data_IF_272619074041
#
_entry.id   IF_272619074041
#
_cell.length_a   1.000
_cell.length_b   1.000
_cell.length_c   1.000
_cell.angle_alpha   90.00
_cell.angle_beta   90.00
_cell.angle_gamma   90.00
#
_symmetry.space_group_name_H-M   'P 1'
#
loop_
_entity.id
_entity.type
_entity.pdbx_description
1 polymer ?
#
# COMPACT_ATOMS: atom_id res chain seq x y z
N UNK A 1 0.92 22.30 -2.00
CA UNK A 1 2.28 22.22 -1.98
C UNK A 1 3.13 21.49 -1.45
N UNK A 2 2.62 20.35 -1.16
CA UNK A 2 3.67 19.06 -1.85
C UNK A 2 4.93 18.85 -2.88
N UNK A 3 3.63 18.56 -4.05
CA UNK A 3 4.31 18.50 -5.47
C UNK A 3 5.09 19.19 -5.92
N UNK A 4 5.28 20.37 -5.79
CA UNK A 4 5.59 21.76 -5.52
C UNK A 4 6.91 22.01 -5.16
N UNK A 5 7.15 20.93 -3.75
CA UNK A 5 8.45 21.26 -3.34
C UNK A 5 9.13 19.70 -3.59
N UNK A 6 9.18 19.67 -4.79
CA UNK A 6 9.81 18.52 -5.61
C UNK A 6 10.25 17.21 -4.69
N UNK A 7 9.71 16.47 -4.13
CA UNK A 7 9.08 15.52 -3.14
C UNK A 7 8.89 14.23 -4.24
N UNK A 8 9.67 12.68 -3.76
CA UNK A 8 9.44 11.74 -4.86
C UNK A 8 7.78 11.66 -4.47
N UNK A 9 7.44 11.15 -3.50
CA UNK A 9 6.26 10.47 -2.73
C UNK A 9 5.43 11.08 -2.12
N UNK A 10 4.16 10.94 -2.69
CA UNK A 10 2.83 11.29 -1.86
C UNK A 10 2.17 10.71 -0.66
N UNK A 11 2.15 10.71 0.11
CA UNK A 11 1.47 10.11 1.03
C UNK A 11 0.98 11.17 1.67
N UNK A 12 -0.78 11.26 2.09
CA UNK A 12 -1.60 10.28 1.99
C UNK A 12 -2.65 10.46 1.08
N UNK A 13 -3.56 9.47 0.73
CA UNK A 13 -4.42 9.70 -0.35
C UNK A 13 -4.81 11.01 0.69
N UNK A 14 -6.03 12.11 -0.03
CA UNK A 14 -6.80 13.04 0.90
C UNK A 14 -8.07 12.50 1.28
N UNK A 15 -8.51 12.93 2.34
CA UNK A 15 -9.63 12.39 2.46
C UNK A 15 -11.28 13.49 2.34
N UNK A 16 -10.46 15.23 2.23
CA UNK A 16 -10.92 16.06 2.13
C UNK A 16 -11.32 16.59 0.19
N UNK A 17 -11.07 15.50 -0.54
CA UNK A 17 -11.85 15.51 -1.83
C UNK A 17 -11.03 14.51 -2.67
N UNK A 18 -11.38 14.43 -4.29
CA UNK A 18 -10.27 14.07 -5.14
C UNK A 18 -9.57 14.39 -5.54
N UNK A 19 -8.40 14.01 -5.86
CA UNK A 19 -7.20 14.72 -6.68
C UNK A 19 -8.11 15.30 -7.61
N UNK A 20 -7.20 16.23 -8.30
CA UNK A 20 -7.81 17.56 -9.66
C UNK A 20 -7.16 16.43 -10.54
N UNK A 21 -7.62 16.67 -12.27
CA UNK A 21 -7.39 16.27 -13.31
C UNK A 21 -5.63 16.80 -13.15
N UNK A 22 -5.14 18.13 -13.14
CA UNK A 22 -3.83 18.69 -13.15
C UNK A 22 -3.46 18.58 -11.90
N UNK A 23 -3.64 17.99 -10.85
CA UNK A 23 -2.64 17.38 -9.54
C UNK A 23 -2.20 16.08 -10.30
N UNK A 24 -3.14 15.29 -10.76
CA UNK A 24 -2.51 13.97 -10.99
C UNK A 24 -1.66 14.01 -12.10
N UNK A 25 -2.14 14.89 -13.35
CA UNK A 25 -0.89 15.18 -14.51
C UNK A 25 0.30 15.88 -14.06
N UNK A 26 0.18 16.18 -12.91
CA UNK A 26 1.37 17.15 -12.18
C UNK A 26 2.48 16.08 -11.56
N UNK A 27 1.39 14.59 -11.27
CA UNK A 27 2.11 13.79 -10.51
C UNK A 27 3.00 12.70 -11.84
N UNK A 28 2.01 12.65 -13.04
CA UNK A 28 2.40 11.81 -14.26
C UNK A 28 3.88 13.01 -14.77
N UNK A 29 4.28 13.99 -14.39
CA UNK A 29 4.76 14.70 -15.27
C UNK A 29 6.03 14.39 -14.97
N UNK A 30 6.10 14.88 -13.20
CA UNK A 30 6.84 15.05 -12.09
C UNK A 30 7.52 13.68 -11.53
N UNK A 31 7.13 12.31 -12.42
CA UNK A 31 7.56 10.98 -11.98
C UNK A 31 7.14 10.75 -10.40
N UNK A 32 6.25 11.16 -9.70
CA UNK A 32 6.02 11.25 -8.67
C UNK A 32 5.27 9.46 -8.49
N UNK A 33 5.44 8.54 -7.42
CA UNK A 33 4.48 7.56 -7.32
C UNK A 33 3.47 8.03 -5.99
N UNK A 34 2.62 7.10 -5.51
CA UNK A 34 1.66 7.25 -4.47
C UNK A 34 2.01 6.24 -3.65
N UNK A 35 1.89 6.61 -2.24
CA UNK A 35 1.33 5.40 -0.87
C UNK A 35 -0.08 5.75 -0.13
N UNK A 36 -0.79 5.21 -0.64
CA UNK A 36 -1.79 6.03 -0.29
C UNK A 36 -2.49 5.62 1.72
N UNK A 37 -1.96 4.45 1.77
CA UNK A 37 -2.05 4.02 3.31
C UNK A 37 -3.80 4.06 3.72
N UNK A 38 -4.50 3.33 2.70
CA UNK A 38 -6.12 3.41 2.93
C UNK A 38 -6.47 2.74 4.18
N UNK A 39 -5.79 1.61 4.32
CA UNK A 39 -6.43 1.30 5.89
C UNK A 39 -6.43 2.02 7.20
N UNK A 40 -5.32 2.72 7.29
CA UNK A 40 -4.84 4.24 8.02
C UNK A 40 -6.23 4.86 8.15
N UNK A 41 -6.58 5.21 6.71
CA UNK A 41 -7.88 6.34 6.36
C UNK A 41 -8.96 5.95 6.96
N UNK A 42 -9.01 4.55 6.84
CA UNK A 42 -10.50 4.29 7.03
C UNK A 42 -10.63 4.18 8.25
N UNK A 43 -9.81 3.76 8.89
CA UNK A 43 -9.32 3.90 10.75
C UNK A 43 -9.87 5.18 10.68
N UNK A 44 -9.04 5.99 10.39
CA UNK A 44 -8.99 7.75 10.95
C UNK A 44 -10.79 7.88 10.35
N UNK A 45 -11.32 8.10 9.56
CA UNK A 45 -12.89 8.19 9.16
C UNK A 45 -13.43 7.68 10.11
N UNK A 46 -13.01 6.50 10.88
CA UNK A 46 -14.25 5.59 12.27
C UNK A 46 -13.89 6.28 13.52
N UNK A 47 -12.71 7.04 13.89
CA UNK A 47 -12.31 7.58 14.60
C UNK A 47 -13.25 8.91 15.81
N UNK A 48 -13.93 8.50 16.37
CA UNK A 48 -14.55 9.62 17.54
C UNK A 48 -13.37 11.00 17.43
N UNK A 49 -14.01 12.32 17.46
CA UNK A 49 -12.87 13.46 18.03
C UNK A 49 -12.01 13.98 16.80
N UNK A 50 -12.21 13.05 15.63
CA UNK A 50 -11.46 13.68 14.48
C UNK A 50 -12.22 14.36 14.48
N UNK A 51 -12.64 15.35 13.40
CA UNK A 51 -13.13 16.32 12.97
C UNK A 51 -13.97 16.23 11.69
N UNK A 52 -14.48 15.03 12.05
CA UNK A 52 -15.95 14.50 11.18
C UNK A 52 -16.55 15.43 10.23
N UNK A 53 -16.71 16.77 10.96
CA UNK A 53 -17.72 17.99 10.73
C UNK A 53 -17.18 18.35 9.36
N UNK A 54 -15.93 17.88 8.95
CA UNK A 54 -14.87 19.07 8.21
C UNK A 54 -15.44 18.42 7.17
N UNK A 55 -16.47 19.56 5.74
CA UNK A 55 -17.11 19.24 4.58
C UNK A 55 -16.02 18.51 4.21
N UNK A 56 -16.45 17.55 3.10
CA UNK A 56 -15.48 16.56 2.20
C UNK A 56 -15.01 15.94 3.18
N UNK A 57 -14.77 15.71 3.96
CA UNK A 57 -13.99 14.39 4.90
C UNK A 57 -14.89 13.02 4.37
N UNK A 58 -14.33 12.35 3.68
CA UNK A 58 -15.10 10.97 3.09
C UNK A 58 -13.83 9.75 2.93
N UNK A 59 -14.00 8.72 3.06
CA UNK A 59 -12.95 8.09 2.88
C UNK A 59 -12.96 7.08 1.48
N UNK A 60 -14.12 7.54 0.99
CA UNK A 60 -14.81 7.29 -0.39
C UNK A 60 -13.84 8.25 -1.68
N UNK A 61 -13.44 9.44 -1.21
CA UNK A 61 -12.44 9.96 -1.86
C UNK A 61 -10.88 9.77 -2.12
N UNK A 62 -10.52 9.26 -0.78
CA UNK A 62 -9.37 8.35 -0.65
C UNK A 62 -9.36 7.19 -2.08
N UNK A 63 -10.51 6.54 -2.02
CA UNK A 63 -10.49 5.46 -2.80
C UNK A 63 -10.64 5.91 -4.26
N UNK A 64 -11.32 6.78 -4.56
CA UNK A 64 -11.64 7.67 -5.99
C UNK A 64 -10.06 7.79 -6.36
N UNK A 65 -9.28 8.78 -5.48
CA UNK A 65 -7.91 9.37 -5.48
C UNK A 65 -7.12 8.26 -6.37
N UNK A 66 -7.21 6.60 -5.38
CA UNK A 66 -6.21 5.75 -5.70
C UNK A 66 -6.61 5.48 -7.06
N UNK A 67 -7.79 4.78 -7.62
CA UNK A 67 -8.50 5.27 -9.00
C UNK A 67 -8.14 5.69 -9.92
N UNK A 68 -8.28 7.42 -9.55
CA UNK A 68 -7.91 7.97 -10.77
C UNK A 68 -6.25 8.27 -11.08
N UNK A 69 -5.43 8.30 -9.91
CA UNK A 69 -4.20 7.65 -10.05
C UNK A 69 -3.42 6.77 -10.44
N UNK A 70 -3.86 5.57 -10.80
CA UNK A 70 -3.89 4.49 -11.35
C UNK A 70 -4.38 3.91 -12.34
N UNK A 71 -5.35 4.74 -13.27
CA UNK A 71 -6.08 5.04 -14.08
C UNK A 71 -4.90 6.00 -15.24
N UNK A 72 -4.44 7.00 -14.68
CA UNK A 72 -3.66 7.97 -15.26
C UNK A 72 -2.13 7.24 -15.48
N UNK A 73 -1.69 6.18 -14.74
CA UNK A 73 -0.64 5.26 -14.87
C UNK A 73 0.38 6.04 -13.70
N UNK A 74 -0.08 6.82 -12.60
CA UNK A 74 1.09 7.26 -11.44
C UNK A 74 1.18 5.37 -10.80
N UNK A 75 1.85 5.67 -10.61
CA UNK A 75 2.59 3.99 -9.81
C UNK A 75 2.38 4.66 -8.33
N UNK A 76 1.17 3.44 -7.99
CA UNK A 76 0.98 3.25 -6.11
C UNK A 76 1.72 2.01 -5.68
N UNK A 77 2.73 2.25 -4.47
CA UNK A 77 2.99 1.44 -3.92
C UNK A 77 2.00 1.03 -2.59
N UNK A 78 1.89 -0.13 -2.29
CA UNK A 78 1.21 -0.47 -1.05
C UNK A 78 2.28 0.37 0.03
N UNK A 79 1.62 0.45 1.19
CA UNK A 79 2.15 0.99 2.77
C UNK A 79 0.93 1.60 3.85
N UNK A 80 1.03 0.57 4.81
CA UNK A 80 0.02 0.73 5.53
C UNK A 80 -0.42 1.57 6.71
N UNK A 81 0.75 2.27 6.58
CA UNK A 81 1.29 3.27 8.08
C UNK A 81 1.12 2.36 9.65
N UNK A 82 1.33 1.51 9.40
CA UNK A 82 1.51 0.13 10.76
C UNK A 82 2.27 0.96 11.65
N UNK A 83 1.38 1.40 13.18
CA UNK A 83 1.91 1.68 13.99
C UNK A 83 1.52 0.94 15.19
N UNK A 84 1.91 1.07 16.55
CA UNK A 84 1.53 0.67 18.10
C UNK A 84 1.08 1.94 18.98
N UNK A 85 0.54 2.85 17.95
CA UNK A 85 -0.25 4.17 19.01
C UNK A 85 -1.34 3.02 19.51
N UNK A 86 -1.53 3.31 20.86
CA UNK A 86 -2.45 2.89 21.56
C UNK A 86 -3.92 2.73 21.31
N UNK A 87 -4.81 2.13 21.63
CA UNK A 87 -6.26 2.49 20.99
C UNK A 87 -6.91 2.54 19.93
N UNK A 88 -5.68 2.80 18.68
CA UNK A 88 -5.89 3.40 17.39
C UNK A 88 -4.77 3.04 16.38
N UNK A 89 -4.42 1.88 16.57
CA UNK A 89 -2.65 1.64 16.08
C UNK A 89 -3.08 0.86 15.07
N UNK A 90 -2.53 0.90 13.83
CA UNK A 90 -2.76 -0.18 12.48
C UNK A 90 -1.91 -1.39 12.62
N UNK A 91 -2.37 -2.14 12.41
CA UNK A 91 -1.26 -3.54 13.07
C UNK A 91 -0.16 -3.96 12.42
N UNK A 92 1.08 -4.11 12.99
CA UNK A 92 1.54 -4.53 11.72
C UNK A 92 1.91 -6.16 11.05
N UNK A 93 2.07 -6.49 10.16
CA UNK A 93 1.74 -7.63 9.11
C UNK A 93 -0.04 -7.55 8.57
N UNK A 94 -0.73 -7.96 9.62
CA UNK A 94 -2.35 -8.10 9.13
C UNK A 94 -2.66 -6.84 8.11
N UNK A 95 -1.80 -5.69 8.70
CA UNK A 95 -3.08 -4.66 8.00
C UNK A 95 -2.46 -4.02 6.29
N UNK A 96 -1.56 -5.17 5.88
CA UNK A 96 -0.90 -5.29 4.45
C UNK A 96 -1.72 -6.04 3.59
N UNK A 97 -2.27 -6.86 4.34
CA UNK A 97 -3.34 -7.58 3.77
C UNK A 97 -4.71 -6.99 2.78
N UNK A 98 -5.16 -6.14 3.91
CA UNK A 98 -6.16 -5.57 3.74
C UNK A 98 -5.56 -4.28 3.04
N UNK A 99 -4.72 -3.45 2.96
CA UNK A 99 -4.32 -2.30 1.84
C UNK A 99 -4.09 -2.77 0.43
N UNK A 100 -3.77 -4.23 0.68
CA UNK A 100 -4.13 -4.91 -0.87
C UNK A 100 -5.34 -5.10 -1.63
N UNK A 101 -5.96 -5.52 -1.22
CA UNK A 101 -7.61 -5.67 -1.11
C UNK A 101 -8.12 -4.02 -1.27
N UNK A 102 -7.39 -2.99 -0.52
CA UNK A 102 -8.20 -1.74 -0.93
C UNK A 102 -7.47 -1.47 -2.02
N UNK A 103 -6.32 -2.18 -2.28
CA UNK A 103 -5.74 -1.61 -3.95
C UNK A 103 -6.75 -2.29 -5.22
N UNK A 104 -6.75 -3.98 -4.67
CA UNK A 104 -8.22 -4.28 -6.12
C UNK A 104 -9.07 -3.65 -6.03
N UNK A 105 -9.71 -3.05 -4.90
CA UNK A 105 -10.80 -2.06 -4.92
C UNK A 105 -11.01 -1.09 -5.75
N UNK A 106 -10.05 -0.56 -5.64
CA UNK A 106 -9.69 0.81 -6.16
C UNK A 106 -9.29 0.53 -8.13
N UNK A 107 -9.12 -0.79 -8.53
CA UNK A 107 -9.28 -0.99 -9.95
C UNK A 107 -7.55 -2.00 -10.58
N UNK A 108 -7.19 -2.09 -9.32
CA UNK A 108 -5.62 -2.38 -9.41
C UNK A 108 -5.84 -3.95 -9.55
N UNK A 109 -5.42 -4.37 -11.00
CA UNK A 109 -5.49 -6.37 -11.07
C UNK A 109 -4.79 -6.59 -9.54
N UNK A 110 -5.03 -7.90 -9.00
CA UNK A 110 -4.36 -8.68 -8.00
C UNK A 110 -2.79 -8.70 -7.96
N UNK A 111 -2.40 -8.72 -9.39
CA UNK A 111 -0.91 -8.85 -9.90
C UNK A 111 -0.29 -7.81 -9.61
N UNK A 112 -0.76 -6.50 -9.71
CA UNK A 112 -0.39 -4.78 -10.02
C UNK A 112 -0.46 -4.69 -8.39
N UNK A 113 -1.10 -5.65 -7.45
CA UNK A 113 -1.41 -5.28 -5.95
C UNK A 113 -0.23 -5.89 -5.44
N UNK A 114 -0.08 -7.31 -5.98
CA UNK A 114 1.32 -8.01 -5.44
C UNK A 114 2.50 -6.98 -5.89
N UNK A 115 2.76 -6.95 -7.08
CA UNK A 115 4.12 -5.78 -7.43
C UNK A 115 4.11 -4.26 -6.53
N UNK A 116 3.07 -3.67 -5.91
CA UNK A 116 3.14 -2.93 -5.36
C UNK A 116 3.18 -2.95 -3.63
N UNK A 117 3.40 -3.96 -3.05
CA UNK A 117 4.21 -4.77 -2.25
C UNK A 117 5.11 -5.47 -2.48
N UNK A 118 5.82 -5.62 -3.33
CA UNK A 118 6.94 -6.30 -3.78
C UNK A 118 8.09 -5.57 -4.74
N UNK A 119 8.24 -5.88 -6.41
CA UNK A 119 8.77 -5.45 -7.17
C UNK A 119 8.45 -3.77 -7.15
N UNK A 120 7.73 -2.88 -7.18
CA UNK A 120 7.74 -1.54 -6.87
C UNK A 120 8.24 -0.85 -5.90
N UNK A 121 8.43 -1.43 -4.65
CA UNK A 121 9.12 -0.54 -3.53
C UNK A 121 10.80 -1.11 -3.65
N UNK A 122 10.67 -2.08 -4.80
CA UNK A 122 12.04 -2.03 -4.40
C UNK A 122 12.69 -1.34 -5.74
N UNK A 123 11.89 -1.35 -6.58
CA UNK A 123 12.52 -0.21 -7.74
C UNK A 123 12.80 0.71 -7.43
N UNK A 124 11.58 1.24 -6.76
CA UNK A 124 11.60 2.71 -6.21
C UNK A 124 12.35 3.05 -5.32
N UNK A 125 12.12 2.65 -4.29
CA UNK A 125 13.21 2.93 -3.30
C UNK A 125 14.56 2.32 -3.52
N UNK A 126 15.53 1.70 -5.33
CA UNK A 126 16.82 1.70 -5.50
C UNK A 126 17.29 0.27 -4.87
N UNK A 127 16.36 -0.50 -4.20
CA UNK A 127 16.87 -2.20 -3.50
C UNK A 127 16.68 -3.12 -4.85
N UNK A 128 18.22 -3.66 -5.56
CA UNK A 128 18.88 -3.79 -6.42
C UNK A 128 18.99 -5.21 -6.51
N UNK A 129 18.67 -5.86 -5.21
CA UNK A 129 18.84 -7.22 -4.78
C UNK A 129 17.59 -8.00 -4.19
N UNK A 130 16.50 -7.35 -4.18
CA UNK A 130 15.26 -7.92 -3.65
C UNK A 130 13.85 -7.11 -4.78
N UNK A 131 13.06 -8.00 -3.79
CA UNK A 131 11.37 -7.84 -4.55
C UNK A 131 10.68 -8.37 -6.12
N UNK A 132 12.06 -9.47 -6.43
CA UNK A 132 11.96 -10.61 -7.73
C UNK A 132 12.23 -11.52 -7.37
N UNK A 133 11.64 -12.71 -7.30
CA UNK A 133 12.35 -14.43 -7.10
C UNK A 133 13.13 -14.37 -8.56
N UNK A 134 14.79 -14.03 -8.44
CA UNK A 134 15.59 -14.31 -9.71
C UNK A 134 16.94 -15.02 -8.85
N UNK A 135 17.74 -15.97 -9.75
CA UNK A 135 19.01 -15.73 -9.24
C UNK A 135 20.14 -14.62 -9.30
N UNK A 136 20.71 -15.34 -7.86
CA UNK A 136 21.83 -14.12 -7.57
C UNK A 136 20.76 -13.18 -6.73
N UNK A 137 19.35 -13.18 -6.62
CA UNK A 137 18.98 -11.98 -5.51
C UNK A 137 18.80 -12.77 -4.10
N UNK A 138 18.15 -11.93 -3.18
CA UNK A 138 18.25 -12.32 -1.72
C UNK A 138 16.93 -13.02 -1.55
N UNK A 139 16.75 -13.78 -0.72
CA UNK A 139 16.33 -14.69 -0.66
C UNK A 139 15.20 -14.79 0.36
N UNK A 140 14.40 -13.47 0.06
CA UNK A 140 13.26 -12.70 0.79
C UNK A 140 12.04 -13.32 0.38
N UNK A 141 11.43 -14.33 0.70
CA UNK A 141 10.62 -15.66 0.54
C UNK A 141 9.22 -15.78 1.02
N UNK A 142 7.90 -15.41 0.65
CA UNK A 142 6.52 -15.71 1.31
C UNK A 142 5.89 -17.23 0.67
N UNK A 143 5.57 -18.13 1.22
CA UNK A 143 5.30 -19.24 0.73
C UNK A 143 3.81 -18.99 1.17
N UNK A 144 2.80 -19.09 0.45
CA UNK A 144 0.64 -18.92 0.77
C UNK A 144 0.64 -20.00 -0.06
N UNK A 145 -0.54 -20.38 1.29
CA UNK A 145 -1.55 -21.30 0.17
C UNK A 145 -2.81 -20.67 -0.23
N UNK A 146 -2.88 -21.30 -1.68
CA UNK A 146 -4.27 -20.82 -2.20
C UNK A 146 -3.02 -19.86 -3.56
N UNK A 147 -4.03 -19.14 -4.41
CA UNK A 147 -3.37 -18.25 -5.70
C UNK A 147 -3.60 -16.99 -5.73
N UNK A 148 -2.93 -15.72 -5.13
CA UNK A 148 -3.18 -14.75 -5.00
C UNK A 148 -3.70 -13.92 -5.93
N UNK A 149 -3.32 -14.16 -7.34
CA UNK A 149 -3.93 -14.02 -8.62
C UNK A 149 -4.67 -14.25 -9.24
N UNK A 150 -5.44 -15.38 -8.21
CA UNK A 150 -7.25 -15.43 -8.15
C UNK A 150 -7.62 -14.42 -7.41
N UNK A 151 -7.28 -14.96 -6.17
CA UNK A 151 -8.46 -14.04 -5.02
C UNK A 151 -7.17 -13.34 -4.44
N UNK A 152 -6.68 -12.08 -3.71
CA UNK A 152 -5.85 -11.34 -3.33
C UNK A 152 -5.75 -11.85 -1.58
N UNK A 153 -6.66 -12.01 -1.37
CA UNK A 153 -6.82 -12.43 -0.12
C UNK A 153 -6.57 -13.89 0.26
N UNK A 154 -5.91 -14.48 -0.43
CA UNK A 154 -5.31 -15.84 -0.26
C UNK A 154 -3.79 -15.35 0.22
N UNK A 155 -3.35 -14.32 -0.03
CA UNK A 155 -1.87 -13.70 0.63
C UNK A 155 -2.26 -14.17 2.22
N UNK A 156 -3.86 -14.01 2.90
CA UNK A 156 -3.51 -14.06 4.36
C UNK A 156 -2.93 -15.84 4.88
N UNK A 157 -3.30 -16.25 4.04
CA UNK A 157 -2.74 -17.85 4.01
C UNK A 157 -1.01 -18.38 4.17
N UNK A 158 -0.10 -17.36 4.68
CA UNK A 158 0.71 -18.04 4.63
C UNK A 158 1.42 -19.20 5.42
N UNK A 159 2.13 -19.63 5.25
CA UNK A 159 2.82 -20.98 5.48
C UNK A 159 4.12 -20.74 5.94
N UNK A 160 4.72 -20.66 4.90
CA UNK A 160 6.36 -19.96 5.43
C UNK A 160 6.77 -18.47 4.78
N UNK A 161 7.85 -18.00 5.81
CA UNK A 161 8.68 -16.87 5.60
C UNK A 161 9.91 -17.17 5.44
N UNK A 162 10.82 -16.62 4.50
CA UNK A 162 12.27 -16.21 4.64
C UNK A 162 13.22 -15.20 4.50
N UNK A 163 14.17 -14.89 5.39
CA UNK A 163 14.45 -13.73 5.13
C UNK A 163 15.93 -13.65 4.80
N UNK A 164 16.89 -12.97 4.04
CA UNK A 164 17.77 -13.51 3.59
C UNK A 164 18.09 -14.85 3.49
N UNK A 165 17.03 -15.62 3.10
CA UNK A 165 17.55 -17.28 3.31
C UNK A 165 17.02 -18.06 4.16
N UNK A 166 16.97 -17.67 5.37
CA UNK A 166 16.66 -17.99 6.89
C UNK A 166 15.12 -18.31 6.74
N UNK A 167 14.56 -18.98 7.36
CA UNK A 167 13.39 -19.64 7.11
C UNK A 167 13.14 -18.83 8.95
N UNK A 168 11.57 -18.06 8.99
CA UNK A 168 11.76 -17.87 9.87
C UNK A 168 10.45 -18.86 10.74
N UNK A 169 10.58 -19.65 11.55
CA UNK A 169 10.06 -20.53 11.92
C UNK A 169 9.42 -19.55 13.28
N UNK A 170 8.22 -19.25 13.54
CA UNK A 170 7.27 -18.50 14.40
C UNK A 170 7.40 -19.20 15.51
N UNK A 171 7.77 -18.86 16.71
CA UNK A 171 8.33 -19.32 18.45
C UNK A 171 6.74 -19.43 18.71
N UNK A 172 6.94 -21.02 18.93
CA UNK A 172 6.07 -21.83 19.80
C UNK A 172 5.62 -21.66 21.14
N UNK A 173 6.31 -20.69 21.58
CA UNK A 173 5.96 -20.02 23.21
C UNK A 173 5.05 -18.62 22.90
N UNK A 174 3.57 -18.97 23.23
CA UNK A 174 2.88 -17.71 23.45
C UNK A 174 3.56 -17.35 25.49
#
# INVERSE_FOLDING_TARGET
MAQMAGVDIITHAPLDGVMSDDEVRQMVENKRISVPTLIMLESVCQMKGIDQERPGFDFANALKTVTVLHHAGVPVLAGTDANNVPGRGIPHGTSLHQELEFLVSCGLSTKEALQSATSLPAHYFGLKDRGVIKPGYRADLVLIDGNPIDDIKATRSIKKVWVAGQEFVPSTTK
#
